data_IF_133512321605
#
_entry.id   IF_133512321605
#
_cell.length_a   1.000
_cell.length_b   1.000
_cell.length_c   1.000
_cell.angle_alpha   90.00
_cell.angle_beta   90.00
_cell.angle_gamma   90.00
#
_symmetry.space_group_name_H-M   'P 1'
#
loop_
_entity.id
_entity.type
_entity.pdbx_description
1 polymer ?
#
# COMPACT_ATOMS: atom_id res chain seq x y z
N UNK A 1 -15.61 -7.39 -9.84
CA UNK A 1 -16.99 -6.91 -10.77
C UNK A 1 -16.85 -5.52 -9.76
N UNK A 2 -16.94 -4.51 -10.50
CA UNK A 2 -17.13 -2.98 -10.66
C UNK A 2 -18.61 -2.30 -11.14
N UNK A 3 -19.28 -2.05 -10.58
CA UNK A 3 -20.39 -1.19 -11.29
C UNK A 3 -20.32 0.15 -11.02
N UNK A 4 -20.26 1.42 -11.60
CA UNK A 4 -20.11 2.93 -11.27
C UNK A 4 -21.30 3.82 -11.87
N UNK A 5 -21.88 4.70 -11.14
CA UNK A 5 -22.66 5.28 -11.63
C UNK A 5 -22.69 6.58 -11.38
N UNK A 6 -23.37 7.52 -12.47
CA UNK A 6 -23.67 9.54 -12.18
C UNK A 6 -25.00 9.45 -12.06
N UNK A 7 -24.85 9.85 -10.89
CA UNK A 7 -26.09 10.17 -10.70
C UNK A 7 -26.45 11.86 -10.85
N UNK A 8 -28.09 12.68 -11.16
CA UNK A 8 -27.63 14.17 -11.12
C UNK A 8 -29.04 14.20 -10.21
N UNK A 9 -28.96 15.37 -9.41
CA UNK A 9 -29.82 15.85 -8.63
C UNK A 9 -30.04 17.56 -8.67
N UNK A 10 -31.47 17.58 -8.50
CA UNK A 10 -31.29 19.56 -9.02
C UNK A 10 -32.12 20.00 -7.77
N UNK A 11 -32.06 21.62 -7.26
CA UNK A 11 -33.03 21.98 -6.53
C UNK A 11 -32.60 23.28 -7.09
N UNK A 12 -33.89 24.27 -6.37
CA UNK A 12 -33.65 25.65 -6.62
C UNK A 12 -32.86 26.41 -5.02
N UNK A 13 -31.90 27.21 -5.58
CA UNK A 13 -31.28 28.20 -3.89
C UNK A 13 -31.63 29.29 -4.53
N UNK A 14 -31.34 30.56 -3.57
CA UNK A 14 -30.45 31.70 -3.95
C UNK A 14 -29.10 31.68 -3.28
N UNK A 15 -28.35 32.12 -4.53
CA UNK A 15 -26.91 32.68 -4.30
C UNK A 15 -26.45 33.90 -4.74
N UNK A 16 -25.63 33.82 -3.92
CA UNK A 16 -24.70 35.86 -3.76
C UNK A 16 -23.12 35.67 -4.14
N UNK A 17 -23.21 36.39 -5.31
CA UNK A 17 -21.91 36.19 -6.01
C UNK A 17 -21.74 37.31 -5.79
N UNK A 18 -19.99 38.23 -5.89
CA UNK A 18 -19.44 39.53 -6.11
C UNK A 18 -20.16 40.20 -7.60
N UNK A 19 -20.60 41.22 -7.56
CA UNK A 19 -21.18 41.98 -8.93
C UNK A 19 -20.18 42.14 -9.70
N UNK A 20 -19.58 40.69 -10.67
CA UNK A 20 -18.77 40.82 -11.71
C UNK A 20 -19.34 41.66 -13.09
N UNK A 21 -20.51 42.09 -12.89
CA UNK A 21 -21.13 42.12 -14.32
C UNK A 21 -22.30 41.05 -14.82
N UNK A 22 -22.72 41.44 -16.07
CA UNK A 22 -23.46 40.50 -16.29
C UNK A 22 -23.50 38.79 -16.22
N UNK A 23 -24.31 37.93 -15.46
CA UNK A 23 -23.96 36.65 -15.70
C UNK A 23 -24.62 36.24 -16.53
N UNK A 24 -24.75 34.77 -17.01
CA UNK A 24 -25.13 34.20 -17.99
C UNK A 24 -26.53 34.01 -17.60
N UNK A 25 -27.37 33.92 -17.93
CA UNK A 25 -29.09 33.66 -17.41
C UNK A 25 -29.97 32.35 -17.83
N UNK A 26 -30.71 31.91 -17.50
CA UNK A 26 -31.88 31.10 -18.01
C UNK A 26 -33.26 31.69 -17.84
N UNK A 27 -33.91 31.12 -18.67
CA UNK A 27 -35.05 31.75 -18.75
C UNK A 27 -36.23 31.68 -17.25
N UNK A 28 -37.03 32.19 -16.93
CA UNK A 28 -37.97 32.14 -15.79
C UNK A 28 -39.02 30.66 -15.67
N UNK A 29 -39.33 30.46 -16.69
CA UNK A 29 -40.14 29.56 -16.97
C UNK A 29 -39.38 27.63 -16.53
N UNK A 30 -38.29 28.03 -16.44
CA UNK A 30 -37.54 26.83 -15.81
C UNK A 30 -37.72 26.80 -14.30
N UNK A 31 -38.00 27.85 -13.29
CA UNK A 31 -38.38 27.23 -11.91
C UNK A 31 -39.65 25.75 -12.22
N UNK A 32 -40.11 26.34 -13.38
CA UNK A 32 -41.78 25.50 -13.15
C UNK A 32 -41.52 23.99 -13.75
N UNK A 33 -40.26 23.77 -14.31
CA UNK A 33 -39.67 22.51 -14.25
C UNK A 33 -38.33 22.41 -14.65
N UNK A 34 -37.66 22.42 -13.38
CA UNK A 34 -35.81 22.50 -13.21
C UNK A 34 -35.35 21.73 -14.37
N UNK A 35 -35.78 20.81 -14.46
CA UNK A 35 -35.39 19.90 -15.47
C UNK A 35 -35.88 19.86 -16.87
N UNK A 36 -35.94 20.86 -17.20
CA UNK A 36 -36.11 21.28 -18.43
C UNK A 36 -34.93 22.03 -19.44
N UNK A 37 -33.89 22.49 -18.05
CA UNK A 37 -32.66 22.93 -18.11
C UNK A 37 -31.71 21.82 -18.81
N UNK A 38 -30.97 22.30 -20.05
CA UNK A 38 -29.67 21.41 -20.82
C UNK A 38 -28.59 21.47 -19.77
N UNK A 39 -28.70 20.16 -19.09
CA UNK A 39 -27.06 20.03 -18.02
C UNK A 39 -26.44 19.96 -19.29
N UNK A 40 -25.02 19.93 -18.68
CA UNK A 40 -24.15 19.17 -19.46
C UNK A 40 -23.20 18.43 -18.52
N UNK A 41 -23.60 16.78 -18.43
CA UNK A 41 -22.96 16.07 -17.46
C UNK A 41 -21.35 15.82 -17.93
N UNK A 42 -20.52 15.73 -17.04
CA UNK A 42 -18.98 15.78 -17.31
C UNK A 42 -18.74 13.82 -17.76
N UNK A 43 -17.75 13.89 -18.88
CA UNK A 43 -17.90 12.86 -19.47
C UNK A 43 -17.38 11.48 -18.92
N UNK A 44 -16.45 11.93 -17.45
CA UNK A 44 -16.13 10.40 -16.94
C UNK A 44 -16.75 10.31 -15.80
N UNK A 45 -16.71 9.63 -14.48
CA UNK A 45 -17.89 9.66 -13.21
C UNK A 45 -16.85 10.79 -12.18
N UNK A 46 -16.77 11.78 -12.78
CA UNK A 46 -15.93 12.77 -11.58
C UNK A 46 -17.62 13.77 -11.48
N UNK A 47 -17.61 13.80 -9.52
CA UNK A 47 -18.28 15.29 -9.51
C UNK A 47 -18.40 16.32 -10.02
N UNK A 48 -19.55 16.84 -9.96
CA UNK A 48 -19.23 18.22 -11.12
C UNK A 48 -20.81 18.89 -10.31
N UNK A 49 -20.66 20.46 -9.87
CA UNK A 49 -21.57 21.10 -9.74
C UNK A 49 -21.87 22.18 -10.57
N UNK A 50 -23.07 22.11 -11.35
CA UNK A 50 -23.49 23.47 -12.42
C UNK A 50 -24.50 24.10 -11.57
N UNK A 51 -24.50 25.56 -12.09
CA UNK A 51 -25.28 26.63 -11.48
C UNK A 51 -25.81 27.52 -12.92
N UNK A 52 -27.03 27.38 -12.96
CA UNK A 52 -27.89 27.71 -13.55
C UNK A 52 -28.79 29.18 -12.96
N UNK A 53 -28.17 30.50 -13.29
CA UNK A 53 -28.42 32.02 -12.78
C UNK A 53 -30.08 32.00 -13.38
N UNK A 54 -31.03 32.28 -13.16
CA UNK A 54 -32.49 32.79 -13.69
C UNK A 54 -32.69 33.93 -13.86
N UNK A 55 -33.20 34.49 -14.85
CA UNK A 55 -33.28 35.74 -15.74
C UNK A 55 -34.41 36.35 -14.58
N UNK A 56 -33.86 37.70 -14.59
CA UNK A 56 -34.94 38.58 -13.46
C UNK A 56 -34.80 38.33 -12.14
N UNK A 57 -34.15 37.77 -11.63
CA UNK A 57 -34.28 36.96 -10.40
C UNK A 57 -33.15 37.79 -9.52
N UNK A 58 -31.79 38.39 -10.57
CA UNK A 58 -30.95 39.53 -9.89
C UNK A 58 -30.84 40.09 -8.81
N UNK A 59 -30.93 40.39 -8.01
CA UNK A 59 -30.58 41.79 -7.05
C UNK A 59 -29.25 42.06 -6.62
N UNK A 60 -29.26 43.05 -6.98
CA UNK A 60 -27.76 43.90 -7.19
C UNK A 60 -27.89 45.06 -5.02
N UNK A 61 -26.67 44.88 -4.48
CA UNK A 61 -26.65 45.24 -3.08
C UNK A 61 -25.48 45.89 -2.74
N UNK A 62 -25.47 46.63 -2.13
CA UNK A 62 -24.11 47.11 -1.48
C UNK A 62 -23.63 45.95 -0.34
N UNK A 63 -22.18 45.88 -0.72
CA UNK A 63 -21.59 44.77 -0.06
C UNK A 63 -21.50 45.30 1.71
N UNK A 64 -22.29 44.19 2.03
CA UNK A 64 -22.36 44.66 3.99
C UNK A 64 -21.12 44.49 4.66
N UNK A 65 -19.97 43.60 4.67
CA UNK A 65 -18.74 43.88 5.32
C UNK A 65 -17.87 45.25 5.04
N UNK A 66 -18.09 45.76 3.62
CA UNK A 66 -16.85 47.04 3.34
C UNK A 66 -17.95 48.00 2.96
N UNK A 67 -19.41 48.12 3.40
CA UNK A 67 -20.15 49.06 2.71
C UNK A 67 -20.07 49.90 1.45
N UNK A 68 -19.42 49.06 0.68
CA UNK A 68 -19.88 49.43 -0.85
C UNK A 68 -18.40 50.19 -1.09
N UNK A 69 -17.29 50.20 -0.41
CA UNK A 69 -15.69 50.46 -0.37
C UNK A 69 -15.16 49.77 -0.86
N UNK A 70 -15.22 48.33 -1.42
CA UNK A 70 -14.85 47.14 -2.23
C UNK A 70 -13.71 46.86 -0.99
N UNK A 71 -12.72 47.82 -0.15
CA UNK A 71 -11.60 47.58 0.60
C UNK A 71 -12.33 47.39 2.22
N UNK A 72 -11.47 47.17 2.53
CA UNK A 72 -10.86 46.63 4.47
C UNK A 72 -10.01 47.23 5.70
N UNK A 73 -10.48 48.15 5.94
CA UNK A 73 -9.46 49.45 6.58
C UNK A 73 -9.38 48.49 7.56
N UNK A 74 -8.14 47.76 8.12
CA UNK A 74 -7.73 47.66 9.47
C UNK A 74 -6.58 48.17 10.18
N UNK A 75 -6.67 48.05 11.33
CA UNK A 75 -5.63 48.94 12.09
C UNK A 75 -4.23 47.91 12.19
N UNK A 76 -3.18 48.66 11.97
CA UNK A 76 -1.79 47.78 11.82
C UNK A 76 -1.81 47.22 12.63
N UNK A 77 -1.49 45.85 12.84
CA UNK A 77 -1.42 45.13 14.52
C UNK A 77 -0.12 45.18 15.10
N UNK A 78 0.88 45.00 13.55
CA UNK A 78 2.33 45.26 13.95
C UNK A 78 3.10 46.49 14.33
N UNK A 79 1.96 47.80 14.27
CA UNK A 79 2.40 49.28 14.70
C UNK A 79 1.13 49.57 15.70
N UNK A 80 0.24 49.13 16.37
CA UNK A 80 -0.92 49.09 17.02
C UNK A 80 -1.62 50.40 16.18
N UNK A 81 -1.38 50.51 15.09
CA UNK A 81 -1.85 51.95 14.28
C UNK A 81 -1.29 53.25 14.24
N UNK A 82 0.23 53.51 14.89
CA UNK A 82 0.86 54.12 15.29
C UNK A 82 2.07 54.86 13.69
N UNK A 83 1.80 53.98 12.92
CA UNK A 83 2.67 53.81 11.31
C UNK A 83 4.24 53.95 11.72
N UNK A 84 4.35 53.42 12.91
CA UNK A 84 5.94 53.35 13.39
C UNK A 84 6.53 52.68 14.34
N UNK A 85 7.23 51.76 14.43
CA UNK A 85 7.76 51.21 15.77
C UNK A 85 8.92 51.58 16.46
N UNK A 86 9.16 51.24 17.60
CA UNK A 86 10.11 51.87 18.55
C UNK A 86 11.88 51.51 17.69
N UNK A 87 12.64 51.87 17.97
CA UNK A 87 13.81 51.59 16.58
C UNK A 87 14.69 50.44 17.58
N UNK A 88 14.34 49.56 17.56
CA UNK A 88 15.15 48.20 18.31
C UNK A 88 16.65 48.41 18.49
N UNK A 89 17.21 49.34 17.65
CA UNK A 89 18.77 49.08 17.64
C UNK A 89 19.35 50.40 18.83
N UNK A 90 18.64 51.03 19.47
CA UNK A 90 18.55 52.18 20.54
C UNK A 90 17.40 52.15 21.30
N UNK A 91 16.41 51.13 21.23
CA UNK A 91 15.73 50.88 22.64
C UNK A 91 14.77 52.59 22.41
N UNK A 92 14.42 53.26 21.66
CA UNK A 92 13.86 54.66 21.57
C UNK A 92 14.67 55.95 21.56
N UNK A 93 15.49 55.58 21.87
CA UNK A 93 17.11 56.79 22.52
C UNK A 93 16.79 57.55 21.32
N UNK A 94 17.16 57.20 20.15
CA UNK A 94 17.77 57.72 18.58
C UNK A 94 18.96 57.72 18.89
N UNK A 95 20.00 57.44 20.00
CA UNK A 95 21.36 56.93 19.91
C UNK A 95 21.99 55.72 20.33
N UNK A 96 22.95 55.41 20.10
CA UNK A 96 23.94 54.28 20.75
C UNK A 96 24.74 54.65 21.30
N UNK A 97 24.95 54.46 22.76
CA UNK A 97 25.71 54.33 23.64
C UNK A 97 26.86 53.58 23.20
N UNK A 98 28.83 53.94 22.96
CA UNK A 98 29.45 52.70 23.12
C UNK A 98 30.87 53.21 23.82
N UNK A 99 31.04 52.29 24.85
CA UNK A 99 32.21 52.20 25.75
C UNK A 99 33.83 51.96 24.50
N UNK A 100 34.22 52.88 24.71
CA UNK A 100 35.55 53.06 24.44
C UNK A 100 36.75 52.94 25.14
N UNK A 101 37.84 51.65 25.75
CA UNK A 101 38.68 51.77 26.37
C UNK A 101 39.80 52.55 25.76
N UNK A 102 40.50 53.32 26.31
CA UNK A 102 41.28 54.25 25.87
C UNK A 102 42.77 54.69 27.05
N UNK A 103 42.76 52.93 27.69
CA UNK A 103 44.10 52.74 28.43
C UNK A 103 44.09 53.56 29.83
N UNK A 104 44.83 53.17 30.93
CA UNK A 104 44.87 53.76 32.08
C UNK A 104 43.82 53.35 33.32
N UNK A 105 43.06 52.39 32.67
CA UNK A 105 42.00 52.13 33.46
C UNK A 105 40.49 53.09 33.23
N UNK A 106 40.90 53.77 32.62
CA UNK A 106 39.72 54.55 31.72
C UNK A 106 38.64 54.26 30.85
N UNK A 107 38.08 54.90 30.33
CA UNK A 107 36.62 54.09 29.82
C UNK A 107 35.84 55.58 29.32
N UNK A 108 35.80 55.86 28.10
CA UNK A 108 35.13 56.86 27.15
C UNK A 108 33.85 56.84 27.05
N UNK A 109 32.62 56.99 27.11
CA UNK A 109 31.39 56.36 26.80
C UNK A 109 31.58 57.71 25.75
N UNK A 110 30.75 57.49 24.56
CA UNK A 110 30.81 57.79 23.25
C UNK A 110 29.08 57.88 23.11
N UNK A 111 28.53 59.04 22.81
CA UNK A 111 26.93 58.80 22.34
C UNK A 111 27.39 58.96 20.52
N UNK A 112 26.63 58.06 20.14
CA UNK A 112 26.67 58.12 18.75
C UNK A 112 25.10 58.16 17.73
N UNK A 113 24.80 59.04 17.12
CA UNK A 113 23.69 59.55 16.40
C UNK A 113 22.85 57.52 16.02
N UNK A 114 22.40 56.67 15.99
CA UNK A 114 21.83 56.01 15.45
C UNK A 114 21.67 55.95 14.20
N UNK A 115 22.05 55.05 13.64
CA UNK A 115 22.24 54.96 11.65
C UNK A 115 20.78 54.77 10.97
N UNK A 116 20.44 53.39 12.17
CA UNK A 116 19.68 52.54 11.89
C UNK A 116 18.24 53.30 11.70
N UNK A 117 17.41 54.27 12.69
CA UNK A 117 16.52 55.72 13.01
C UNK A 117 17.13 56.71 12.16
N UNK A 118 18.39 56.72 12.09
CA UNK A 118 19.22 58.04 11.92
C UNK A 118 18.86 59.53 13.03
N UNK A 119 18.56 58.74 14.18
CA UNK A 119 18.21 59.73 14.85
C UNK A 119 17.20 59.84 15.62
N UNK A 120 15.81 59.15 15.49
CA UNK A 120 14.77 59.37 15.20
C UNK A 120 14.25 58.55 16.63
N UNK A 121 14.75 57.39 16.67
CA UNK A 121 14.31 56.74 17.78
C UNK A 121 13.38 55.49 17.29
N UNK A 122 12.52 56.01 16.08
CA UNK A 122 11.31 55.31 15.79
C UNK A 122 11.91 54.97 13.97
N UNK A 123 11.08 53.84 13.60
CA UNK A 123 11.18 53.00 12.63
C UNK A 123 9.97 53.22 11.51
N UNK A 124 9.71 53.80 10.43
CA UNK A 124 8.95 53.15 9.59
C UNK A 124 7.95 51.81 9.39
N UNK A 125 6.57 51.54 10.12
CA UNK A 125 6.01 50.40 10.19
C UNK A 125 6.34 49.79 8.73
N UNK A 126 6.86 48.49 8.27
CA UNK A 126 7.12 48.37 7.21
C UNK A 126 5.87 47.35 6.71
N UNK A 127 5.15 46.91 7.55
CA UNK A 127 3.88 46.23 7.33
C UNK A 127 2.72 47.20 7.17
N UNK A 128 2.69 48.30 7.06
CA UNK A 128 1.89 49.59 6.96
C UNK A 128 2.46 50.41 5.50
N UNK A 129 3.72 50.31 5.61
CA UNK A 129 4.45 51.25 5.09
C UNK A 129 4.15 52.81 5.44
N UNK A 130 4.33 53.15 6.96
CA UNK A 130 4.08 54.45 7.55
C UNK A 130 2.63 54.88 7.80
N UNK A 131 1.78 54.58 6.81
CA UNK A 131 -0.34 54.79 7.33
C UNK A 131 -0.60 53.90 8.38
N UNK A 132 -0.11 53.24 9.33
CA UNK A 132 -0.62 52.86 10.68
C UNK A 132 -1.62 51.79 10.56
N UNK A 133 -2.49 51.49 9.20
CA UNK A 133 -3.07 50.60 8.32
C UNK A 133 -3.35 49.63 7.50
N UNK A 134 -3.89 49.32 7.45
CA UNK A 134 -3.43 47.71 6.32
C UNK A 134 -4.90 47.75 5.64
N UNK A 135 -4.90 47.53 4.06
CA UNK A 135 -5.87 48.42 3.38
C UNK A 135 -6.14 46.50 2.33
N UNK A 136 -7.12 45.46 3.03
CA UNK A 136 -7.28 44.56 2.26
C UNK A 136 -8.41 44.54 1.22
N UNK A 137 -8.50 43.67 0.06
CA UNK A 137 -9.31 43.78 -0.75
C UNK A 137 -10.53 42.88 0.10
N UNK A 138 -12.02 43.65 0.23
CA UNK A 138 -12.76 42.48 0.68
C UNK A 138 -13.07 41.35 -0.24
N UNK A 139 -12.88 40.61 0.39
CA UNK A 139 -12.91 38.88 0.24
C UNK A 139 -14.48 38.48 -0.62
N UNK A 140 -15.55 39.18 0.09
CA UNK A 140 -17.01 39.06 -0.04
C UNK A 140 -17.50 39.82 -1.20
N UNK A 141 -16.67 40.41 -1.70
CA UNK A 141 -17.35 41.46 -2.96
C UNK A 141 -16.47 41.66 -3.79
N UNK A 142 -14.99 40.74 -3.80
CA UNK A 142 -13.55 40.19 -4.36
C UNK A 142 -13.33 42.16 -4.73
N UNK A 143 -13.42 43.09 -3.87
CA UNK A 143 -13.21 44.55 -4.57
C UNK A 143 -14.17 45.34 -4.76
N UNK A 144 -15.04 45.02 -5.58
CA UNK A 144 -16.37 45.51 -6.23
C UNK A 144 -17.03 46.29 -5.85
N UNK A 145 -17.02 46.08 -4.41
CA UNK A 145 -17.97 47.25 -3.61
C UNK A 145 -19.67 46.61 -3.04
N UNK A 146 -20.26 45.90 -4.08
CA UNK A 146 -21.33 45.11 -4.54
C UNK A 146 -21.17 43.95 -4.31
N UNK A 147 -22.44 43.12 -4.83
CA UNK A 147 -22.74 42.10 -4.21
C UNK A 147 -24.08 41.76 -5.55
N UNK A 148 -24.21 40.63 -6.16
CA UNK A 148 -25.73 40.19 -6.47
C UNK A 148 -26.20 39.02 -6.27
N UNK A 149 -27.09 38.79 -5.37
CA UNK A 149 -27.99 37.74 -4.99
C UNK A 149 -29.30 37.76 -5.98
N UNK A 150 -29.68 36.04 -6.57
CA UNK A 150 -29.93 35.88 -7.41
C UNK A 150 -30.68 34.22 -7.12
N UNK A 151 -31.86 33.91 -7.77
CA UNK A 151 -32.25 32.21 -7.83
C UNK A 151 -31.69 31.60 -8.64
N UNK A 152 -31.11 30.53 -8.86
CA UNK A 152 -30.64 28.96 -9.34
C UNK A 152 -31.01 28.15 -9.31
N UNK A 153 -31.14 27.70 -10.14
CA UNK A 153 -31.39 25.80 -10.24
C UNK A 153 -29.32 25.20 -9.87
N UNK A 154 -29.54 24.57 -9.21
CA UNK A 154 -28.42 23.97 -8.91
C UNK A 154 -28.36 22.06 -9.24
N UNK A 155 -27.59 22.08 -10.03
CA UNK A 155 -27.48 21.06 -10.56
C UNK A 155 -26.08 19.96 -9.97
N UNK A 156 -26.06 19.21 -9.57
CA UNK A 156 -25.28 18.28 -8.72
C UNK A 156 -24.73 16.81 -9.56
N UNK A 157 -23.70 16.75 -10.05
CA UNK A 157 -23.48 15.51 -10.48
C UNK A 157 -22.63 14.41 -9.26
N UNK A 158 -22.95 13.80 -9.17
CA UNK A 158 -22.33 12.62 -7.83
C UNK A 158 -21.95 11.19 -8.36
N UNK A 159 -20.89 10.76 -8.72
CA UNK A 159 -20.47 9.52 -8.76
C UNK A 159 -20.51 8.42 -7.97
N UNK A 160 -20.65 7.07 -8.07
CA UNK A 160 -21.20 6.04 -6.96
C UNK A 160 -20.11 4.77 -7.92
N UNK A 161 -19.54 4.27 -6.84
CA UNK A 161 -18.59 3.43 -7.05
C UNK A 161 -18.88 1.96 -6.24
N UNK A 162 -19.45 0.49 -6.95
CA UNK A 162 -19.36 -0.28 -6.33
C UNK A 162 -18.50 -1.49 -6.63
N UNK A 163 -18.01 -2.25 -5.52
CA UNK A 163 -17.22 -3.26 -6.01
C UNK A 163 -17.18 -4.85 -5.61
N UNK A 164 -17.75 -5.85 -6.51
CA UNK A 164 -17.71 -7.39 -5.60
C UNK A 164 -16.31 -8.16 -6.21
N UNK A 165 -16.24 -9.07 -5.20
CA UNK A 165 -15.20 -10.05 -5.70
C UNK A 165 -15.66 -11.32 -5.67
N UNK A 166 -15.79 -12.13 -6.43
CA UNK A 166 -16.61 -13.31 -6.90
C UNK A 166 -15.81 -14.13 -6.84
N UNK A 167 -15.53 -14.91 -6.11
CA UNK A 167 -14.12 -16.81 -5.85
C UNK A 167 -14.46 -17.66 -5.81
N UNK A 168 -14.96 -18.96 -6.23
CA UNK A 168 -15.55 -19.93 -6.26
C UNK A 168 -14.35 -21.03 -4.96
N UNK A 169 -13.20 -20.71 -4.92
CA UNK A 169 -12.05 -21.12 -3.84
C UNK A 169 -12.31 -20.03 -2.60
N UNK A 170 -12.86 -19.20 -2.45
CA UNK A 170 -12.81 -18.47 -1.58
C UNK A 170 -11.07 -18.01 -1.36
N UNK A 171 -10.19 -17.44 -1.99
CA UNK A 171 -9.15 -17.36 -2.30
C UNK A 171 -8.85 -15.90 -0.91
N UNK A 172 -7.74 -15.73 -0.48
CA UNK A 172 -7.49 -14.52 0.04
C UNK A 172 -7.34 -13.16 -0.96
N UNK A 173 -8.46 -12.09 -0.44
CA UNK A 173 -8.34 -10.98 -1.04
C UNK A 173 -7.26 -10.40 -1.29
N UNK A 174 -6.04 -10.14 -0.17
CA UNK A 174 -4.83 -9.92 -0.26
C UNK A 174 -4.04 -10.26 -1.32
N UNK A 175 -4.37 -11.72 -2.16
CA UNK A 175 -3.27 -12.14 -3.06
C UNK A 175 -4.26 -12.03 -4.32
N UNK A 176 -5.14 -11.63 -4.50
CA UNK A 176 -5.92 -11.03 -5.47
C UNK A 176 -5.66 -9.36 -5.92
N UNK A 177 -5.60 -8.94 -5.05
CA UNK A 177 -5.75 -7.12 -5.24
C UNK A 177 -4.42 -7.34 -6.34
N UNK A 178 -2.88 -8.08 -5.95
CA UNK A 178 -1.97 -7.41 -6.60
C UNK A 178 -1.73 -8.18 -7.85
N UNK A 179 -3.26 -9.30 -8.72
CA UNK A 179 -2.74 -9.77 -9.58
C UNK A 179 -3.51 -9.03 -10.85
N UNK A 180 -2.54 -8.51 -12.18
CA UNK A 180 -3.31 -8.32 -13.34
C UNK A 180 -4.59 -8.78 -13.76
N UNK A 181 -5.73 -8.24 -13.39
CA UNK A 181 -6.85 -8.38 -14.17
C UNK A 181 -6.80 -8.40 -15.74
N UNK A 182 -8.07 -9.36 -15.91
CA UNK A 182 -8.17 -8.96 -17.63
C UNK A 182 -10.14 -8.26 -17.53
N UNK A 183 -10.11 -7.49 -18.35
CA UNK A 183 -11.84 -6.95 -18.77
C UNK A 183 -11.98 -7.86 -19.94
N UNK A 184 -13.33 -8.61 -19.06
CA UNK A 184 -14.10 -9.61 -19.87
C UNK A 184 -15.55 -9.06 -20.42
N UNK A 185 -15.62 -7.77 -19.76
CA UNK A 185 -17.10 -6.95 -20.12
C UNK A 185 -17.36 -6.13 -19.38
N UNK A 186 -17.77 -4.96 -20.29
CA UNK A 186 -17.79 -3.95 -19.97
C UNK A 186 -19.02 -3.46 -20.85
N UNK A 187 -20.17 -2.58 -20.07
CA UNK A 187 -21.08 -2.04 -21.05
C UNK A 187 -22.18 -1.14 -19.89
N UNK A 188 -22.97 -0.60 -20.25
CA UNK A 188 -23.92 0.62 -19.60
C UNK A 188 -25.08 -0.69 -19.43
N UNK A 189 -25.40 -0.32 -18.59
CA UNK A 189 -26.82 -1.29 -17.77
C UNK A 189 -28.08 -0.50 -17.50
N UNK A 190 -29.21 -0.99 -17.72
CA UNK A 190 -30.36 -0.48 -17.48
C UNK A 190 -30.92 -1.33 -15.79
N UNK A 191 -31.16 0.20 -15.40
CA UNK A 191 -31.91 -0.55 -13.78
C UNK A 191 -33.19 -0.96 -14.18
N UNK A 192 -33.74 -1.00 -15.54
CA UNK A 192 -34.78 -1.37 -15.52
C UNK A 192 -34.52 -2.84 -16.59
N UNK A 193 -33.50 -2.99 -16.91
CA UNK A 193 -33.25 -4.60 -17.93
C UNK A 193 -32.05 -5.16 -17.71
N UNK A 194 -31.86 -5.87 -16.71
CA UNK A 194 -30.71 -6.71 -15.99
C UNK A 194 -30.24 -6.95 -17.51
N UNK A 195 -28.69 -6.91 -17.56
CA UNK A 195 -28.06 -7.58 -18.34
C UNK A 195 -27.89 -9.22 -18.53
N UNK A 196 -28.37 -9.34 -19.96
CA UNK A 196 -27.75 -10.86 -20.20
C UNK A 196 -26.91 -11.09 -20.19
N UNK A 197 -26.55 -12.03 -18.70
CA UNK A 197 -25.25 -12.27 -18.50
C UNK A 197 -24.77 -13.79 -18.63
N UNK A 198 -25.55 -14.42 -19.19
CA UNK A 198 -26.34 -15.90 -19.68
C UNK A 198 -24.07 -16.52 -19.81
N UNK A 199 -23.70 -16.30 -20.16
CA UNK A 199 -21.83 -16.85 -19.94
C UNK A 199 -21.31 -16.40 -19.06
N UNK A 200 -22.02 -15.86 -18.01
CA UNK A 200 -21.21 -15.76 -16.48
C UNK A 200 -21.82 -16.75 -15.35
N UNK A 201 -20.91 -17.42 -14.28
CA UNK A 201 -21.29 -18.44 -13.98
C UNK A 201 -22.42 -17.73 -12.85
N UNK A 202 -23.39 -18.49 -12.23
CA UNK A 202 -24.83 -17.76 -11.26
C UNK A 202 -24.37 -16.92 -10.10
N UNK A 203 -23.31 -17.08 -10.04
CA UNK A 203 -22.62 -16.43 -8.71
C UNK A 203 -22.50 -15.17 -9.00
N UNK A 204 -21.94 -14.88 -10.28
CA UNK A 204 -21.72 -13.48 -11.07
C UNK A 204 -22.89 -12.80 -11.34
N UNK A 205 -23.96 -13.71 -11.98
CA UNK A 205 -25.23 -13.09 -12.27
C UNK A 205 -26.05 -12.44 -11.15
N UNK A 206 -25.83 -12.99 -9.86
CA UNK A 206 -26.43 -12.44 -8.71
C UNK A 206 -26.25 -11.31 -7.57
N UNK A 207 -24.52 -11.30 -8.14
CA UNK A 207 -24.01 -10.69 -7.43
C UNK A 207 -24.27 -8.53 -8.65
N UNK A 208 -24.07 -9.17 -9.62
CA UNK A 208 -24.53 -7.83 -10.69
C UNK A 208 -25.69 -7.98 -10.78
N UNK A 209 -26.86 -8.54 -10.38
CA UNK A 209 -27.97 -8.15 -10.16
C UNK A 209 -28.45 -7.56 -8.50
N UNK A 210 -27.56 -7.68 -8.03
CA UNK A 210 -27.53 -7.17 -6.43
C UNK A 210 -26.97 -5.42 -6.49
N UNK A 211 -26.12 -5.54 -7.15
CA UNK A 211 -25.35 -4.23 -7.52
C UNK A 211 -26.34 -3.23 -8.47
N UNK A 212 -27.16 -3.75 -9.46
CA UNK A 212 -27.73 -3.47 -10.07
C UNK A 212 -29.20 -3.12 -9.16
N UNK A 213 -29.51 -3.72 -8.35
CA UNK A 213 -30.30 -3.45 -7.31
C UNK A 213 -30.33 -2.24 -6.44
N UNK A 214 -28.89 -2.27 -5.94
CA UNK A 214 -28.25 -0.81 -5.12
C UNK A 214 -28.37 0.49 -5.75
N UNK A 215 -27.94 0.36 -6.96
CA UNK A 215 -28.02 1.27 -8.14
C UNK A 215 -29.67 1.91 -8.17
N UNK A 216 -30.10 0.69 -8.31
CA UNK A 216 -31.65 1.37 -8.78
C UNK A 216 -32.07 2.19 -7.49
N UNK A 217 -31.99 1.29 -6.51
CA UNK A 217 -32.32 2.05 -5.14
C UNK A 217 -31.52 3.88 -4.73
N UNK A 218 -30.81 4.56 -6.19
CA UNK A 218 -30.29 5.74 -6.19
C UNK A 218 -31.48 6.69 -6.97
N UNK A 219 -32.06 6.05 -8.11
CA UNK A 219 -32.77 6.65 -8.67
C UNK A 219 -34.26 6.55 -8.54
N UNK A 220 -34.48 7.95 -8.23
CA UNK A 220 -36.19 8.27 -7.70
C UNK A 220 -36.62 9.44 -8.17
N UNK A 221 -37.79 10.50 -7.46
CA UNK A 221 -38.12 11.39 -8.10
C UNK A 221 -37.32 12.71 -8.34
N UNK A 222 -36.37 13.04 -7.38
CA UNK A 222 -35.73 13.87 -7.90
C UNK A 222 -33.90 13.38 -7.98
N UNK A 223 -33.52 12.22 -8.37
CA UNK A 223 -32.34 12.08 -8.90
C UNK A 223 -32.61 11.16 -10.40
N UNK A 224 -32.20 11.33 -10.53
CA UNK A 224 -31.76 10.29 -12.40
C UNK A 224 -30.37 10.12 -12.89
N UNK A 225 -30.41 9.19 -13.17
CA UNK A 225 -29.21 8.36 -13.29
C UNK A 225 -29.14 8.84 -15.39
N UNK A 226 -27.33 9.25 -15.25
CA UNK A 226 -26.95 9.66 -16.26
C UNK A 226 -26.07 8.80 -17.14
N UNK A 227 -25.56 8.27 -16.18
CA UNK A 227 -24.55 7.66 -16.95
C UNK A 227 -24.12 5.83 -16.06
N UNK A 228 -24.29 4.88 -16.49
CA UNK A 228 -23.16 4.06 -15.86
C UNK A 228 -22.42 2.86 -16.36
N UNK A 229 -21.61 2.03 -15.77
CA UNK A 229 -20.51 1.33 -16.12
C UNK A 229 -20.60 0.16 -15.55
N UNK A 230 -21.23 -1.25 -16.32
CA UNK A 230 -20.43 -2.49 -15.27
C UNK A 230 -19.22 -3.12 -16.39
N UNK A 231 -18.64 -3.11 -15.26
CA UNK A 231 -16.92 -3.86 -15.75
C UNK A 231 -16.72 -4.81 -14.85
N UNK A 232 -16.58 -6.37 -15.28
CA UNK A 232 -16.54 -7.63 -14.62
C UNK A 232 -14.89 -8.00 -15.79
N UNK A 233 -14.11 -8.00 -14.62
CA UNK A 233 -12.95 -8.44 -14.70
C UNK A 233 -12.39 -9.84 -14.39
N UNK A 234 -11.92 -10.83 -14.77
CA UNK A 234 -10.98 -11.87 -14.23
C UNK A 234 -9.78 -12.22 -13.71
N UNK A 235 -9.47 -12.99 -13.44
CA UNK A 235 -8.29 -13.43 -12.88
C UNK A 235 -8.02 -15.06 -13.49
N UNK A 236 -7.91 -15.25 -14.28
CA UNK A 236 -7.48 -16.54 -14.77
C UNK A 236 -6.48 -17.70 -13.71
N UNK A 237 -7.36 -18.77 -13.09
CA UNK A 237 -7.22 -19.23 -11.83
C UNK A 237 -7.31 -20.64 -12.42
N UNK A 238 -6.03 -21.99 -11.87
CA UNK A 238 -6.09 -23.32 -12.28
C UNK A 238 -6.08 -23.77 -11.08
N UNK A 239 -7.17 -24.93 -10.30
CA UNK A 239 -6.49 -25.63 -9.01
C UNK A 239 -5.88 -26.92 -9.50
N UNK A 240 -4.74 -27.26 -9.07
CA UNK A 240 -4.05 -28.63 -9.27
C UNK A 240 -4.28 -29.64 -7.54
N UNK A 241 -4.80 -30.79 -8.05
CA UNK A 241 -5.21 -31.88 -6.96
C UNK A 241 -3.88 -32.47 -7.22
N UNK A 242 -3.23 -32.44 -5.90
CA UNK A 242 -1.99 -33.47 -5.52
C UNK A 242 -1.80 -34.39 -4.71
N UNK A 243 -1.18 -35.48 -4.82
CA UNK A 243 -1.48 -36.36 -3.59
C UNK A 243 0.49 -36.17 -2.96
N UNK A 244 0.85 -35.68 -2.10
CA UNK A 244 1.91 -35.87 -1.87
C UNK A 244 2.25 -36.83 -0.36
N UNK A 245 2.90 -38.22 -0.23
CA UNK A 245 2.91 -39.12 0.58
C UNK A 245 1.94 -39.19 1.78
N UNK A 246 0.81 -39.45 0.70
CA UNK A 246 -1.26 -39.99 1.34
C UNK A 246 -1.61 -38.79 1.48
N UNK A 247 -0.78 -37.99 1.63
CA UNK A 247 -1.75 -36.30 1.89
C UNK A 247 -2.31 -35.69 0.62
N UNK A 248 -3.31 -35.67 0.95
CA UNK A 248 -3.56 -34.94 -0.64
C UNK A 248 -4.16 -33.28 -0.62
N UNK A 249 -4.18 -32.75 -1.28
CA UNK A 249 -3.99 -31.52 -1.66
C UNK A 249 -4.42 -29.95 -2.53
N UNK A 250 -4.25 -29.22 -2.61
CA UNK A 250 -4.45 -28.18 -3.36
C UNK A 250 -4.23 -26.60 -3.48
N UNK A 251 -3.32 -27.07 -4.58
CA UNK A 251 -2.98 -25.73 -5.30
C UNK A 251 -3.10 -25.15 -6.37
N UNK A 252 -3.07 -23.36 -6.08
CA UNK A 252 -3.51 -22.79 -7.41
C UNK A 252 -2.66 -22.24 -7.77
N UNK A 253 -3.14 -22.16 -9.00
CA UNK A 253 -2.06 -21.43 -10.35
C UNK A 253 -3.30 -20.04 -10.60
N UNK A 254 -2.50 -18.96 -10.44
CA UNK A 254 -3.01 -18.05 -9.84
C UNK A 254 -2.55 -17.05 -11.79
N UNK A 255 -2.90 -16.13 -12.28
CA UNK A 255 -2.84 -15.27 -13.62
C UNK A 255 -2.63 -15.66 -14.77
N UNK A 256 -2.37 -15.08 -15.71
CA UNK A 256 -2.50 -15.49 -17.31
C UNK A 256 -1.59 -16.54 -17.70
N UNK A 257 -0.17 -16.24 -17.39
CA UNK A 257 1.17 -16.89 -17.74
C UNK A 257 1.19 -18.14 -16.08
N UNK A 258 -0.30 -18.21 -15.60
CA UNK A 258 0.01 -18.71 -14.18
C UNK A 258 1.33 -18.62 -12.88
N UNK A 259 2.00 -17.13 -13.35
CA UNK A 259 3.38 -16.41 -12.46
C UNK A 259 2.92 -16.79 -10.73
N UNK A 260 1.90 -16.89 -10.82
CA UNK A 260 1.53 -17.36 -8.87
C UNK A 260 1.14 -18.39 -8.46
N UNK A 261 1.86 -19.48 -7.46
CA UNK A 261 1.38 -20.34 -6.86
C UNK A 261 0.61 -20.09 -5.73
N UNK A 262 -0.63 -20.32 -5.28
CA UNK A 262 -0.81 -20.17 -4.23
C UNK A 262 -0.90 -21.90 -3.74
N UNK A 263 -0.51 -22.28 -2.70
CA UNK A 263 -0.24 -23.42 -1.47
C UNK A 263 -0.59 -22.85 -0.36
N UNK A 264 -1.63 -22.86 0.58
CA UNK A 264 -2.66 -22.94 2.10
C UNK A 264 -1.86 -23.87 2.21
N UNK A 265 -1.37 -23.88 3.76
CA UNK A 265 -0.49 -24.64 4.34
C UNK A 265 -0.04 -26.36 3.88
N UNK A 266 0.59 -26.48 3.43
CA UNK A 266 1.04 -27.81 3.02
C UNK A 266 1.11 -28.39 4.33
N UNK A 267 0.77 -29.91 4.85
CA UNK A 267 0.90 -30.81 5.94
C UNK A 267 2.09 -31.92 5.55
N UNK A 268 2.95 -31.26 5.04
CA UNK A 268 4.75 -31.59 4.70
C UNK A 268 4.92 -31.93 6.56
N UNK A 269 4.34 -32.83 7.43
CA UNK A 269 4.99 -33.37 8.94
C UNK A 269 5.88 -33.71 8.66
N UNK A 270 6.90 -32.86 9.54
CA UNK A 270 8.40 -32.85 9.59
C UNK A 270 9.05 -34.10 9.73
N UNK A 271 8.00 -35.18 10.11
CA UNK A 271 8.36 -36.60 10.00
C UNK A 271 8.37 -37.19 9.33
N UNK A 272 8.14 -37.11 8.06
CA UNK A 272 8.74 -37.94 6.10
C UNK A 272 10.05 -37.51 6.08
N UNK A 273 11.12 -36.00 6.32
CA UNK A 273 11.95 -35.91 6.70
C UNK A 273 13.02 -36.34 7.55
N UNK A 274 12.22 -36.92 8.81
CA UNK A 274 13.06 -37.76 9.97
C UNK A 274 13.38 -39.09 9.34
N UNK A 275 12.42 -39.70 8.69
CA UNK A 275 12.20 -40.87 8.14
C UNK A 275 13.59 -41.40 7.19
N UNK A 276 13.70 -40.48 6.27
CA UNK A 276 14.70 -40.28 5.32
C UNK A 276 15.79 -40.33 5.63
N UNK A 277 16.17 -39.63 7.00
CA UNK A 277 17.90 -39.84 7.66
C UNK A 277 18.21 -41.30 8.14
N UNK A 278 16.88 -42.01 8.86
CA UNK A 278 17.29 -42.66 9.31
C UNK A 278 17.40 -44.07 8.53
N UNK A 279 16.74 -44.02 7.54
CA UNK A 279 17.61 -44.93 6.15
C UNK A 279 18.62 -44.91 5.93
N UNK A 280 19.38 -43.60 5.67
CA UNK A 280 20.72 -43.73 5.13
C UNK A 280 21.27 -43.92 5.80
N UNK A 281 21.15 -43.79 7.16
CA UNK A 281 22.02 -44.21 8.44
C UNK A 281 22.24 -45.38 8.32
N UNK A 282 21.17 -46.42 8.50
CA UNK A 282 20.82 -47.98 8.27
C UNK A 282 21.55 -48.80 7.16
N UNK A 283 21.91 -47.87 5.97
CA UNK A 283 22.03 -48.34 4.89
C UNK A 283 24.02 -48.21 4.99
N UNK A 284 24.31 -47.03 5.54
CA UNK A 284 25.85 -46.80 5.91
C UNK A 284 26.22 -47.83 6.85
N UNK A 285 25.54 -48.26 7.72
CA UNK A 285 25.88 -48.95 9.00
C UNK A 285 26.02 -50.67 7.94
N UNK A 286 24.88 -50.65 7.24
CA UNK A 286 25.05 -52.18 6.58
C UNK A 286 26.19 -52.22 5.49
N UNK A 287 26.78 -51.49 4.87
CA UNK A 287 28.05 -51.15 4.24
C UNK A 287 29.76 -50.90 4.71
N UNK A 288 29.56 -50.32 5.84
CA UNK A 288 30.49 -50.76 6.84
C UNK A 288 30.43 -51.97 7.25
N UNK A 289 29.49 -52.79 7.99
CA UNK A 289 29.47 -54.02 8.16
C UNK A 289 29.91 -55.04 6.53
N UNK A 290 29.77 -54.73 5.87
CA UNK A 290 30.47 -55.56 4.28
C UNK A 290 31.82 -55.48 4.30
N UNK A 291 32.00 -53.98 4.33
CA UNK A 291 33.66 -53.66 4.18
C UNK A 291 34.74 -54.51 5.18
N UNK A 292 33.93 -54.46 6.75
CA UNK A 292 34.51 -54.90 7.65
C UNK A 292 34.72 -56.81 7.10
N UNK A 293 34.11 -57.85 6.77
CA UNK A 293 33.56 -59.02 6.38
C UNK A 293 34.74 -58.82 5.27
N UNK A 294 34.57 -58.31 4.09
CA UNK A 294 35.19 -58.75 2.86
C UNK A 294 36.96 -58.19 3.40
N UNK A 295 37.39 -57.26 4.01
CA UNK A 295 38.54 -56.70 4.75
C UNK A 295 39.15 -58.49 5.51
N UNK A 296 38.05 -59.05 6.09
CA UNK A 296 38.41 -60.18 7.21
C UNK A 296 38.67 -61.21 6.14
N UNK A 297 37.84 -61.81 5.29
CA UNK A 297 38.47 -62.66 4.05
C UNK A 297 39.49 -62.57 3.44
N UNK A 298 39.75 -61.22 3.06
CA UNK A 298 41.48 -61.13 2.49
C UNK A 298 42.37 -61.09 4.02
N UNK A 299 42.43 -61.01 4.74
CA UNK A 299 43.32 -61.54 5.97
C UNK A 299 43.19 -62.55 6.31
N UNK A 300 42.21 -63.85 6.14
CA UNK A 300 41.97 -65.04 6.25
C UNK A 300 42.92 -65.80 4.90
N UNK A 301 42.56 -65.29 4.08
CA UNK A 301 43.15 -66.23 2.63
C UNK A 301 44.84 -65.62 2.16
N UNK A 302 45.62 -65.14 3.25
CA UNK A 302 46.20 -64.36 3.16
C UNK A 302 47.66 -64.92 1.86
N UNK A 303 47.52 -66.76 2.11
CA UNK A 303 48.03 -67.23 1.01
C UNK A 303 47.52 -67.56 -0.36
N UNK A 304 46.72 -66.77 -0.95
CA UNK A 304 46.09 -67.08 -2.34
C UNK A 304 46.60 -65.73 -2.95
N UNK A 305 47.98 -65.02 -3.13
CA UNK A 305 48.03 -64.04 -4.48
C UNK A 305 47.39 -62.49 -4.47
N UNK A 306 47.82 -62.23 -5.88
CA UNK A 306 46.87 -60.70 -6.01
C UNK A 306 45.50 -60.33 -5.55
N UNK A 307 44.72 -61.12 -5.30
CA UNK A 307 42.94 -61.67 -4.74
C UNK A 307 43.20 -61.23 -3.82
N UNK A 308 43.88 -61.64 -2.84
CA UNK A 308 43.74 -61.08 -1.06
C UNK A 308 44.03 -60.03 -1.06
N UNK A 309 45.40 -59.63 -2.16
CA UNK A 309 45.82 -58.21 -1.74
C UNK A 309 44.61 -56.73 -1.84
N UNK A 310 44.05 -57.07 -3.35
CA UNK A 310 42.63 -56.28 -3.86
C UNK A 310 41.57 -56.48 -2.71
N UNK A 311 41.11 -57.62 -2.11
CA UNK A 311 39.96 -57.49 -1.10
C UNK A 311 40.65 -56.72 0.22
N UNK A 312 41.61 -56.36 0.59
CA UNK A 312 42.04 -56.03 1.64
C UNK A 312 41.76 -54.53 1.58
N UNK A 313 42.48 -53.85 0.67
CA UNK A 313 41.84 -52.38 -0.03
C UNK A 313 40.36 -52.22 -0.62
N UNK A 314 40.19 -53.11 -0.78
CA UNK A 314 38.29 -53.03 -0.85
C UNK A 314 37.66 -52.53 0.01
N UNK A 315 37.77 -53.71 1.03
CA UNK A 315 36.95 -54.29 2.43
C UNK A 315 37.53 -53.01 3.39
N UNK A 316 38.91 -52.75 3.83
CA UNK A 316 39.90 -51.31 4.49
C UNK A 316 39.22 -49.76 3.97
N UNK A 317 39.41 -49.70 2.40
CA UNK A 317 38.54 -48.71 2.02
C UNK A 317 36.65 -48.57 2.32
N UNK A 318 36.25 -49.14 2.35
CA UNK A 318 35.06 -49.49 2.30
C UNK A 318 34.46 -49.03 3.60
N UNK A 319 35.31 -49.80 4.54
CA UNK A 319 34.79 -49.61 5.79
C UNK A 319 35.19 -48.19 6.49
N UNK A 320 36.39 -47.81 6.47
CA UNK A 320 36.75 -46.47 6.56
C UNK A 320 36.15 -45.25 6.64
N UNK A 321 35.73 -45.69 4.87
CA UNK A 321 34.66 -44.02 4.39
C UNK A 321 33.33 -44.17 5.10
N UNK A 322 32.85 -45.24 4.97
CA UNK A 322 31.18 -45.62 5.70
C UNK A 322 31.32 -45.44 6.92
N UNK A 323 32.03 -46.05 7.62
CA UNK A 323 32.49 -45.51 9.23
C UNK A 323 32.68 -43.90 9.73
N UNK A 324 33.70 -43.34 9.18
CA UNK A 324 33.29 -41.65 9.31
C UNK A 324 32.50 -41.21 8.62
N UNK A 325 31.50 -41.33 7.53
CA UNK A 325 30.69 -40.56 7.09
C UNK A 325 29.12 -40.59 8.14
N UNK A 326 29.46 -42.13 8.90
CA UNK A 326 28.27 -42.68 9.83
C UNK A 326 28.61 -41.70 11.38
N UNK A 327 29.68 -41.63 11.59
CA UNK A 327 30.08 -41.20 12.93
C UNK A 327 30.06 -39.34 12.81
N UNK A 328 30.18 -38.68 11.55
CA UNK A 328 29.83 -37.52 11.36
C UNK A 328 28.23 -37.18 11.51
N UNK A 329 27.45 -37.83 10.94
CA UNK A 329 25.96 -37.79 10.77
C UNK A 329 25.17 -38.13 12.10
N UNK A 330 25.87 -39.21 12.77
CA UNK A 330 25.45 -40.27 14.32
C UNK A 330 26.56 -40.56 14.75
N UNK A 331 26.76 -39.80 15.40
CA UNK A 331 28.18 -40.21 16.49
C UNK A 331 27.83 -41.38 17.41
N UNK A 332 26.73 -41.46 17.87
CA UNK A 332 26.08 -42.60 18.76
C UNK A 332 26.26 -43.94 17.95
N UNK A 333 25.42 -44.10 17.33
CA UNK A 333 25.19 -45.06 16.10
C UNK A 333 26.97 -45.51 15.55
N UNK A 334 27.64 -44.65 15.64
CA UNK A 334 28.66 -44.73 14.55
C UNK A 334 29.73 -44.96 16.06
N UNK A 335 30.05 -44.76 16.99
CA UNK A 335 30.74 -44.88 18.17
C UNK A 335 30.47 -46.48 18.39
N UNK A 336 28.72 -47.30 18.65
CA UNK A 336 28.56 -48.43 18.78
C UNK A 336 29.10 -48.85 18.16
N UNK A 337 29.26 -48.97 16.50
CA UNK A 337 29.06 -49.37 15.05
C UNK A 337 30.98 -49.96 15.42
N UNK A 338 31.89 -48.93 15.57
CA UNK A 338 33.12 -48.96 16.14
C UNK A 338 33.46 -50.12 17.45
N UNK A 339 32.43 -49.89 18.10
CA UNK A 339 32.84 -50.76 19.53
C UNK A 339 32.30 -52.25 19.17
N UNK A 340 31.84 -52.97 18.34
CA UNK A 340 31.48 -53.94 17.88
C UNK A 340 32.41 -54.49 16.78
N UNK A 341 32.86 -53.70 16.39
CA UNK A 341 34.01 -53.89 15.39
C UNK A 341 35.00 -53.98 15.88
N UNK A 342 35.48 -53.05 16.96
CA UNK A 342 36.76 -53.28 17.71
C UNK A 342 36.54 -54.56 18.80
N UNK A 343 35.44 -55.31 19.75
CA UNK A 343 34.93 -56.29 19.72
C UNK A 343 35.14 -57.67 19.45
N UNK A 344 34.85 -57.87 18.27
CA UNK A 344 34.64 -58.59 17.08
C UNK A 344 36.45 -58.93 16.64
N UNK A 345 36.79 -57.80 16.87
CA UNK A 345 38.53 -57.66 16.39
C UNK A 345 38.98 -58.89 17.62
N UNK A 346 39.43 -58.58 18.94
CA UNK A 346 39.35 -58.94 20.07
C UNK A 346 38.83 -60.16 20.24
N UNK A 347 37.61 -60.50 19.93
CA UNK A 347 37.47 -62.26 19.82
C UNK A 347 37.67 -62.70 19.10
N UNK A 348 38.40 -62.34 17.08
CA UNK A 348 39.05 -62.89 16.63
C UNK A 348 40.34 -63.17 17.25
N UNK A 349 41.48 -61.94 17.53
CA UNK A 349 42.60 -62.51 17.93
C UNK A 349 42.82 -63.55 19.00
N UNK A 350 41.49 -63.63 19.70
CA UNK A 350 41.61 -64.44 20.82
C UNK A 350 41.53 -66.76 20.11
N UNK A 351 40.29 -66.38 18.94
CA UNK A 351 40.28 -67.43 18.05
C UNK A 351 41.49 -68.05 17.36
N UNK A 352 41.96 -67.01 17.17
CA UNK A 352 43.61 -67.37 16.21
C UNK A 352 44.69 -67.55 17.42
N UNK A 353 44.39 -67.16 18.47
CA UNK A 353 45.38 -67.89 19.66
C UNK A 353 44.99 -69.02 20.15
N UNK A 354 43.66 -69.54 20.05
CA UNK A 354 43.01 -70.73 20.42
C UNK A 354 43.80 -71.75 19.28
N UNK A 355 43.60 -71.46 18.16
CA UNK A 355 43.46 -72.30 16.70
C UNK A 355 45.49 -72.60 16.88
N UNK A 356 46.48 -71.50 17.36
CA UNK A 356 47.51 -71.86 17.00
C UNK A 356 48.16 -72.49 18.37
N UNK A 357 47.53 -72.40 19.11
CA UNK A 357 47.96 -73.53 20.59
C UNK A 357 47.28 -75.13 20.29
N UNK A 358 46.20 -74.78 19.58
CA UNK A 358 45.95 -76.42 19.28
C UNK A 358 46.58 -77.22 18.14
N UNK A 359 47.59 -76.32 17.30
CA UNK A 359 48.70 -76.63 16.52
C UNK A 359 49.91 -76.71 16.60
N UNK A 360 50.05 -76.67 18.02
CA UNK A 360 51.45 -76.92 18.60
C UNK A 360 51.64 -78.71 19.37
#
# INVERSE_FOLDING_TARGET
>A
ITLQALTETRYIDILEVPNRGKLPTYPSEALNNIWSIKSTPPDSFASDTQIFPIEGTQKVSTCPNCNGAGEISRVCWSCGGSGSRVCSSCAGSGSIVRDEYVGSGRTVVRREVCTYCGGRGKEVCSSCSGTGRVIETCSRCDGYGSVVSFTAVICNFKPHKWERVVSRWNLPFKLLQSMKEESVFEAAVSPQIIPQLSKFPKEVQEEVKGLVGEMKELVGGDTRLIRNLLTIKTIPAACVTFRILGVEGNAWLLGKDFERLYLPKVPLTFDSWVKLKDWFSVALAALSLLGFGLLRLGIHFHSLGDVSVFLLFLGGGLWAVSGLVLFVRRPIAGLVLLAFTTLAFLLFRLFDLVLYGVRK
#
